data_IF_409715073343
#
_entry.id   IF_409715073343
#
_cell.length_a   1.000
_cell.length_b   1.000
_cell.length_c   1.000
_cell.angle_alpha   90.00
_cell.angle_beta   90.00
_cell.angle_gamma   90.00
#
_symmetry.space_group_name_H-M   'P 1'
#
loop_
_entity.id
_entity.type
_entity.pdbx_description
1 polymer ?
#
# COMPACT_ATOMS: atom_id res chain seq x y z
N UNK A 1 -1.50 6.46 -11.84
CA UNK A 1 -2.50 5.91 -11.17
C UNK A 1 -2.18 6.54 -9.39
N UNK A 2 -2.98 6.52 -8.68
CA UNK A 2 -2.95 7.33 -7.37
C UNK A 2 -3.22 5.73 -6.43
N UNK A 3 -2.80 6.41 -5.17
CA UNK A 3 -3.25 5.38 -3.56
C UNK A 3 -3.70 6.53 -2.87
N UNK A 4 -4.99 6.58 -2.58
CA UNK A 4 -5.50 7.42 -1.58
C UNK A 4 -6.00 6.54 -0.08
N UNK A 5 -5.31 7.08 0.88
CA UNK A 5 -5.39 6.39 2.31
C UNK A 5 -5.83 7.19 3.22
N UNK A 6 -7.12 7.29 4.17
CA UNK A 6 -7.61 7.99 5.14
C UNK A 6 -7.04 7.17 6.36
N UNK A 7 -6.54 8.20 7.40
CA UNK A 7 -6.22 7.45 8.70
C UNK A 7 -7.36 8.39 9.68
N UNK A 8 -7.73 8.16 10.51
CA UNK A 8 -8.40 8.95 11.85
C UNK A 8 -7.38 8.74 12.84
N UNK A 9 -6.73 10.33 12.81
CA UNK A 9 -6.32 10.89 14.01
C UNK A 9 -7.08 11.34 15.49
N UNK A 10 -5.84 11.99 16.52
CA UNK A 10 -6.89 12.32 17.35
C UNK A 10 -7.96 13.71 17.08
N UNK A 11 -6.88 14.42 16.06
CA UNK A 11 -7.26 15.86 16.13
C UNK A 11 -8.08 16.20 14.83
N UNK A 12 -7.88 15.10 14.04
CA UNK A 12 -8.72 15.15 12.34
C UNK A 12 -8.29 13.92 11.73
N UNK A 13 -8.18 13.79 10.25
CA UNK A 13 -8.01 12.94 9.41
C UNK A 13 -6.73 13.34 8.90
N UNK A 14 -5.76 12.08 8.48
CA UNK A 14 -4.27 12.17 7.95
C UNK A 14 -5.12 11.75 6.50
N UNK A 15 -4.96 12.03 5.44
CA UNK A 15 -5.03 11.88 4.39
C UNK A 15 -3.74 11.09 3.32
N UNK A 16 -2.85 10.20 3.33
CA UNK A 16 -1.67 9.62 2.95
C UNK A 16 -2.51 9.88 0.84
N UNK A 17 -1.64 10.23 0.10
CA UNK A 17 -1.87 10.34 -1.11
C UNK A 17 -0.24 9.94 -1.66
N UNK A 18 -0.52 9.13 -2.22
CA UNK A 18 0.46 8.10 -3.13
C UNK A 18 0.23 8.47 -4.75
N UNK A 19 1.32 9.12 -5.72
CA UNK A 19 1.07 9.41 -6.83
C UNK A 19 2.15 8.60 -7.63
N UNK A 20 1.95 7.87 -8.64
CA UNK A 20 2.57 7.16 -9.99
C UNK A 20 2.61 7.82 -10.79
N UNK A 21 4.39 7.35 -11.74
CA UNK A 21 4.40 7.99 -12.80
C UNK A 21 3.99 9.44 -13.46
N UNK A 22 3.20 9.65 -14.69
CA UNK A 22 3.03 10.83 -14.78
C UNK A 22 1.98 11.35 -14.05
N UNK A 23 1.33 11.09 -13.03
CA UNK A 23 0.16 11.49 -11.86
C UNK A 23 1.03 12.68 -10.88
N UNK A 24 2.31 12.49 -10.55
CA UNK A 24 3.27 13.52 -10.28
C UNK A 24 3.18 14.77 -10.51
N UNK A 25 3.60 15.03 -11.77
CA UNK A 25 2.87 16.75 -12.67
C UNK A 25 1.51 17.36 -11.85
N UNK A 26 0.30 16.66 -11.70
CA UNK A 26 -0.75 17.04 -11.55
C UNK A 26 -0.38 17.17 -10.09
N UNK A 27 0.43 17.11 -9.17
CA UNK A 27 0.47 17.07 -7.76
C UNK A 27 0.42 19.00 -7.37
N UNK A 28 0.73 19.31 -8.00
CA UNK A 28 0.25 21.17 -7.92
C UNK A 28 -0.91 21.36 -8.11
N UNK A 29 -1.79 20.81 -9.14
CA UNK A 29 -3.40 20.90 -9.61
C UNK A 29 -3.90 20.26 -8.15
N UNK A 30 -4.06 19.53 -7.55
CA UNK A 30 -4.18 18.16 -6.32
C UNK A 30 -4.48 19.18 -4.72
N UNK A 31 -3.27 19.97 -4.69
CA UNK A 31 -3.09 20.58 -4.12
C UNK A 31 -3.57 21.62 -3.42
N UNK A 32 -3.95 22.77 -5.14
CA UNK A 32 -4.86 23.68 -5.44
C UNK A 32 -6.16 23.53 -5.24
N UNK A 33 -6.84 22.15 -5.86
CA UNK A 33 -8.18 21.21 -5.71
C UNK A 33 -8.47 21.46 -3.94
N UNK A 34 -7.41 20.67 -3.17
CA UNK A 34 -7.48 20.51 -1.76
C UNK A 34 -7.75 21.82 -1.14
N UNK A 35 -7.04 23.18 -1.29
CA UNK A 35 -7.22 24.15 -0.41
C UNK A 35 -8.57 25.30 -1.07
N UNK A 36 -9.14 24.70 -2.28
CA UNK A 36 -10.41 25.08 -2.42
C UNK A 36 -10.99 24.19 -2.10
N UNK A 37 -11.19 23.22 -1.43
CA UNK A 37 -12.40 22.40 -0.71
C UNK A 37 -12.40 22.53 0.48
N UNK A 38 -11.21 23.12 1.42
CA UNK A 38 -11.08 23.90 2.33
C UNK A 38 -11.84 24.92 2.75
N UNK A 39 -12.20 25.56 1.43
CA UNK A 39 -13.32 27.01 1.36
C UNK A 39 -14.91 26.32 1.36
N UNK A 40 -15.27 25.30 0.88
CA UNK A 40 -16.23 24.75 0.31
C UNK A 40 -16.88 23.65 1.57
N UNK A 41 -15.78 23.04 2.38
CA UNK A 41 -16.24 22.18 3.69
C UNK A 41 -16.49 20.71 2.43
N UNK A 42 -16.17 19.69 3.82
CA UNK A 42 -16.93 18.14 3.11
C UNK A 42 -17.56 17.95 3.65
N UNK A 43 -18.04 16.93 2.75
CA UNK A 43 -19.56 15.94 2.88
C UNK A 43 -20.91 16.89 2.42
N UNK A 44 -22.00 16.16 2.53
CA UNK A 44 -23.05 17.08 2.70
C UNK A 44 -23.47 18.37 3.29
N UNK A 45 -22.98 18.33 4.45
CA UNK A 45 -23.29 18.97 5.65
C UNK A 45 -22.12 20.05 5.42
N UNK A 46 -21.11 20.32 4.33
CA UNK A 46 -20.10 21.09 4.62
C UNK A 46 -19.42 21.58 5.61
N UNK A 47 -19.18 20.49 6.26
CA UNK A 47 -18.05 20.94 7.63
C UNK A 47 -16.79 21.23 7.39
N UNK A 48 -16.50 22.60 7.76
CA UNK A 48 -15.85 23.39 8.34
C UNK A 48 -14.33 22.23 8.15
N UNK A 49 -13.23 22.31 7.22
CA UNK A 49 -11.52 21.80 7.57
C UNK A 49 -10.90 22.77 7.88
N UNK A 50 -9.18 22.12 8.24
CA UNK A 50 -8.35 23.17 7.85
C UNK A 50 -7.25 21.81 6.75
N UNK A 51 -6.03 21.94 6.30
CA UNK A 51 -5.39 21.33 5.57
C UNK A 51 -4.00 22.06 6.16
N UNK A 52 -3.21 20.95 6.89
CA UNK A 52 -2.05 20.84 6.97
C UNK A 52 -1.21 20.12 6.37
N UNK A 53 -0.52 20.43 5.20
CA UNK A 53 0.31 19.45 4.58
C UNK A 53 1.22 19.36 4.76
N UNK A 54 1.71 18.27 4.64
CA UNK A 54 3.38 17.64 4.37
C UNK A 54 3.33 17.02 3.04
N UNK A 55 4.56 17.08 1.91
CA UNK A 55 4.64 16.71 1.22
C UNK A 55 5.88 16.03 1.26
N UNK A 56 6.06 14.66 1.34
CA UNK A 56 7.33 14.21 1.94
C UNK A 56 7.61 13.05 0.33
N UNK A 57 9.22 12.46 -0.08
CA UNK A 57 9.31 11.44 -0.93
C UNK A 57 8.91 10.73 -0.49
N UNK A 58 8.44 9.79 -0.97
CA UNK A 58 8.23 8.34 -1.18
C UNK A 58 8.29 6.94 -0.51
N UNK A 59 9.53 6.99 0.09
CA UNK A 59 10.56 6.30 0.73
C UNK A 59 11.23 6.74 2.24
N UNK A 60 10.87 7.67 2.82
CA UNK A 60 11.71 8.28 4.12
C UNK A 60 10.78 7.67 5.24
N UNK A 61 11.30 5.98 5.59
CA UNK A 61 10.90 5.66 7.09
C UNK A 61 11.11 6.11 8.49
N UNK A 62 11.93 7.56 8.16
CA UNK A 62 12.24 8.64 9.50
C UNK A 62 11.58 9.35 9.89
N UNK A 63 10.01 9.17 10.59
CA UNK A 63 9.87 9.74 11.74
C UNK A 63 10.41 11.11 12.41
N UNK A 64 10.84 12.07 12.16
CA UNK A 64 11.49 13.11 12.81
C UNK A 64 10.32 13.97 12.93
N UNK A 65 9.76 14.07 14.04
CA UNK A 65 8.95 15.03 15.17
C UNK A 65 9.36 16.71 14.72
N UNK A 66 8.84 17.01 13.25
CA UNK A 66 9.30 18.38 13.71
C UNK A 66 7.51 19.06 13.01
N UNK A 67 7.24 20.01 14.04
CA UNK A 67 6.59 20.47 13.63
C UNK A 67 6.31 22.03 12.52
N UNK A 68 5.99 21.53 11.70
CA UNK A 68 6.04 22.81 10.39
C UNK A 68 4.45 22.86 9.10
N UNK A 69 4.27 24.26 9.96
CA UNK A 69 3.75 25.35 9.13
C UNK A 69 4.32 25.52 7.49
N UNK A 70 5.63 25.08 7.42
CA UNK A 70 6.35 25.56 6.62
C UNK A 70 6.56 25.06 5.08
N UNK A 71 6.17 23.15 5.37
CA UNK A 71 6.31 22.37 4.05
C UNK A 71 5.31 22.76 3.12
N UNK A 72 4.19 23.60 2.94
CA UNK A 72 3.70 23.98 1.48
C UNK A 72 4.47 24.88 0.59
N UNK A 73 5.40 25.62 1.69
CA UNK A 73 5.80 26.37 0.34
C UNK A 73 7.63 25.83 -0.56
N UNK A 74 8.31 24.92 -0.11
CA UNK A 74 9.36 24.23 -0.04
C UNK A 74 8.87 23.44 -1.17
N UNK A 75 9.66 23.57 -2.62
CA UNK A 75 9.11 22.96 -3.69
C UNK A 75 8.60 21.42 -3.63
N UNK A 76 8.34 21.32 -5.13
CA UNK A 76 7.47 19.62 -4.47
C UNK A 76 9.03 18.65 -4.86
N UNK A 77 9.16 17.60 -4.13
CA UNK A 77 10.36 16.88 -3.53
C UNK A 77 10.59 15.96 -5.43
N UNK A 78 11.55 15.80 -5.89
CA UNK A 78 11.78 14.75 -6.69
C UNK A 78 11.44 13.60 -6.44
N UNK A 79 10.50 12.78 -8.20
CA UNK A 79 10.01 11.89 -7.73
C UNK A 79 10.80 10.39 -7.32
N UNK A 80 10.61 9.66 -6.73
CA UNK A 80 11.31 8.77 -5.79
C UNK A 80 11.03 7.09 -7.19
N UNK A 81 12.02 6.24 -7.35
CA UNK A 81 11.80 5.06 -8.09
C UNK A 81 11.79 4.14 -7.18
N UNK A 82 10.49 3.35 -7.08
CA UNK A 82 10.31 2.01 -6.13
C UNK A 82 11.71 1.40 -6.15
N UNK A 83 12.15 0.79 -6.61
CA UNK A 83 13.91 0.48 -6.63
C UNK A 83 14.69 1.37 -5.50
N UNK A 84 14.68 2.63 -5.08
CA UNK A 84 15.43 3.81 -4.26
C UNK A 84 15.06 3.38 -2.85
N UNK A 85 16.40 2.89 -1.95
CA UNK A 85 15.84 2.78 -0.71
C UNK A 85 15.23 1.88 -0.32
N UNK A 86 15.35 0.24 -1.48
CA UNK A 86 14.73 -1.21 -1.10
C UNK A 86 16.19 -1.85 -0.67
N UNK A 87 17.38 -1.16 -0.10
CA UNK A 87 18.33 -2.08 -0.03
C UNK A 87 18.40 -2.74 1.01
N UNK A 88 18.50 -4.34 0.67
CA UNK A 88 18.77 -5.35 1.66
C UNK A 88 19.79 -5.21 2.71
N UNK A 89 19.53 -4.57 3.83
CA UNK A 89 20.11 -4.79 4.74
C UNK A 89 19.72 -5.89 5.44
N UNK A 90 21.25 -6.67 5.36
CA UNK A 90 21.71 -8.32 6.01
C UNK A 90 21.33 -8.09 6.88
N UNK A 91 19.80 -8.40 7.60
CA UNK A 91 19.83 -8.89 9.27
C UNK A 91 20.10 -10.40 9.37
N UNK A 92 20.89 -10.67 10.21
CA UNK A 92 21.46 -12.24 10.48
C UNK A 92 19.82 -12.98 10.52
N UNK A 93 18.83 -12.23 11.06
CA UNK A 93 17.33 -12.56 12.05
C UNK A 93 16.32 -12.71 10.90
N UNK A 94 16.26 -12.88 9.40
CA UNK A 94 15.33 -12.60 8.79
C UNK A 94 13.99 -13.10 8.75
N UNK A 95 13.57 -12.46 9.85
CA UNK A 95 12.38 -12.59 10.61
C UNK A 95 11.62 -11.05 9.99
N UNK A 96 10.32 -11.04 9.07
CA UNK A 96 9.52 -10.17 9.04
C UNK A 96 8.14 -10.20 9.34
N UNK A 97 7.59 -8.70 9.56
CA UNK A 97 6.38 -8.90 10.50
C UNK A 97 5.51 -8.06 9.39
N UNK A 98 4.44 -8.47 8.85
CA UNK A 98 3.58 -7.51 8.17
C UNK A 98 2.25 -7.33 9.01
N UNK A 99 1.92 -6.38 9.08
CA UNK A 99 0.38 -6.09 9.22
C UNK A 99 -0.31 -5.07 8.47
N UNK A 100 -1.77 -6.21 8.34
CA UNK A 100 -2.53 -5.57 7.23
C UNK A 100 -3.35 -4.42 8.02
N UNK A 101 -2.79 -3.06 7.85
CA UNK A 101 -3.64 -1.77 8.12
C UNK A 101 -5.02 -1.49 7.77
N UNK A 102 -5.66 -2.02 6.59
CA UNK A 102 -6.85 -1.82 6.18
C UNK A 102 -7.22 -3.53 5.26
N UNK A 103 -8.29 -3.81 5.11
CA UNK A 103 -8.72 -4.83 4.29
C UNK A 103 -7.87 -5.23 3.36
N UNK A 104 -7.70 -6.48 3.71
CA UNK A 104 -6.94 -7.27 2.27
C UNK A 104 -8.08 -7.91 1.71
N UNK A 105 -8.05 -7.66 0.45
CA UNK A 105 -9.41 -8.34 -0.79
C UNK A 105 -8.11 -8.93 -1.46
N UNK A 106 -7.98 -10.25 -1.99
CA UNK A 106 -7.56 -11.00 -3.09
C UNK A 106 -8.66 -11.39 -3.40
N UNK A 107 -8.84 -11.87 -4.65
CA UNK A 107 -9.86 -12.42 -5.29
C UNK A 107 -9.35 -13.80 -6.33
N UNK A 108 -10.22 -14.91 -5.65
CA UNK A 108 -9.34 -15.92 -7.03
C UNK A 108 -10.92 -16.88 -7.28
N UNK A 109 -10.89 -16.98 -8.64
CA UNK A 109 -11.85 -17.98 -9.34
C UNK A 109 -13.76 -16.81 -8.97
N UNK A 110 -13.73 -15.23 -8.93
CA UNK A 110 -14.85 -14.94 -8.39
C UNK A 110 -14.84 -14.62 -6.87
N UNK A 111 -14.61 -15.50 -5.89
CA UNK A 111 -14.36 -15.16 -4.46
C UNK A 111 -13.33 -14.61 -4.14
N UNK A 112 -13.70 -14.01 -2.79
CA UNK A 112 -12.54 -13.24 -1.85
C UNK A 112 -11.95 -14.30 -1.07
N UNK A 113 -10.87 -14.33 -0.50
CA UNK A 113 -10.19 -15.37 -0.29
C UNK A 113 -10.52 -14.91 1.17
N UNK A 114 -10.73 -15.77 1.89
CA UNK A 114 -11.01 -15.97 3.53
C UNK A 114 -9.80 -16.34 4.60
N UNK A 115 -8.96 -16.92 4.12
CA UNK A 115 -7.56 -17.02 4.20
C UNK A 115 -6.49 -16.39 3.54
N UNK A 116 -5.07 -16.10 4.32
CA UNK A 116 -4.01 -15.68 3.68
C UNK A 116 -3.60 -16.87 3.17
N UNK A 117 -3.00 -16.45 1.52
CA UNK A 117 -1.78 -17.34 0.87
C UNK A 117 -1.12 -16.58 0.37
N UNK A 118 0.15 -16.54 0.90
CA UNK A 118 1.53 -15.85 0.53
C UNK A 118 1.60 -15.82 -0.57
N UNK A 119 1.67 -17.18 -1.82
CA UNK A 119 2.00 -16.95 -2.83
C UNK A 119 1.20 -16.28 -3.38
N UNK A 120 -0.08 -16.40 -3.57
CA UNK A 120 -0.92 -15.91 -4.04
C UNK A 120 -1.25 -14.15 -3.77
N UNK A 121 -0.40 -13.74 -2.61
CA UNK A 121 -0.51 -12.30 -2.15
C UNK A 121 0.76 -11.66 -2.74
N UNK A 122 1.74 -12.43 -3.16
CA UNK A 122 2.62 -12.37 -3.82
C UNK A 122 2.76 -11.91 -4.94
N UNK A 123 1.49 -13.05 -5.81
CA UNK A 123 1.28 -13.11 -7.02
C UNK A 123 0.49 -11.49 -7.43
N UNK A 124 -0.60 -11.45 -6.56
CA UNK A 124 -1.18 -10.35 -7.01
C UNK A 124 0.04 -8.82 -6.72
N UNK A 125 0.50 -8.84 -6.14
CA UNK A 125 1.43 -7.64 -5.78
C UNK A 125 2.64 -7.62 -7.21
N UNK A 126 2.67 -8.30 -7.33
CA UNK A 126 3.90 -9.12 -8.96
C UNK A 126 2.75 -8.07 -10.30
N UNK A 127 1.87 -8.28 -10.17
CA UNK A 127 0.85 -7.66 -11.17
C UNK A 127 0.14 -6.30 -11.24
N UNK A 128 0.21 -5.82 -9.85
CA UNK A 128 0.08 -4.57 -9.40
C UNK A 128 1.38 -4.04 -10.12
N UNK A 129 2.45 -4.35 -9.07
CA UNK A 129 4.03 -3.68 -10.16
C UNK A 129 4.03 -3.80 -11.67
N UNK A 130 3.77 -5.19 -11.95
CA UNK A 130 3.68 -4.81 -13.59
C UNK A 130 2.90 -4.26 -14.28
N UNK A 131 1.86 -3.45 -14.05
CA UNK A 131 0.88 -2.76 -14.16
C UNK A 131 1.01 -1.45 -14.00
N UNK A 132 1.60 -1.25 -12.98
CA UNK A 132 2.31 0.31 -12.71
C UNK A 132 3.41 0.87 -13.54
N UNK A 133 4.38 0.01 -13.98
CA UNK A 133 5.39 0.06 -15.16
C UNK A 133 5.31 -0.30 -16.45
N UNK A 134 4.09 -1.09 -16.64
CA UNK A 134 3.89 -0.95 -17.78
C UNK A 134 2.98 0.34 -18.21
N UNK A 135 2.73 1.35 -17.37
CA UNK A 135 1.36 2.10 -17.39
C UNK A 135 2.51 3.09 -17.36
N UNK A 136 3.57 3.33 -16.40
CA UNK A 136 3.56 4.86 -16.19
C UNK A 136 5.83 4.77 -16.53
N UNK A 137 5.79 3.67 -16.77
CA UNK A 137 7.99 3.49 -17.26
C UNK A 137 7.46 3.01 -18.54
N UNK A 138 7.14 2.90 -19.41
CA UNK A 138 6.96 2.39 -20.53
C UNK A 138 7.67 0.54 -20.61
N UNK A 139 7.42 0.02 -19.06
CA UNK A 139 7.74 -1.31 -19.37
C UNK A 139 6.98 -2.12 -20.29
N UNK A 140 7.48 -3.50 -20.94
CA UNK A 140 6.48 -4.11 -21.26
C UNK A 140 6.39 -5.37 -20.16
N UNK A 141 5.07 -5.84 -20.60
CA UNK A 141 4.42 -6.86 -19.82
C UNK A 141 5.07 -8.00 -19.70
N UNK A 142 5.49 -8.71 -18.47
CA UNK A 142 6.35 -9.98 -18.29
C UNK A 142 5.92 -10.91 -18.78
N UNK A 143 6.60 -11.85 -19.55
CA UNK A 143 6.30 -12.46 -20.76
C UNK A 143 5.69 -14.26 -20.10
N UNK A 144 4.80 -15.12 -20.21
CA UNK A 144 4.89 -15.76 -19.80
C UNK A 144 5.77 -17.22 -19.09
N UNK A 145 6.98 -16.92 -19.86
CA UNK A 145 8.09 -17.64 -18.89
C UNK A 145 8.71 -17.27 -17.54
N UNK A 146 8.70 -15.44 -18.04
CA UNK A 146 8.41 -14.99 -16.75
C UNK A 146 7.81 -15.04 -15.36
N UNK A 147 6.51 -15.19 -16.14
CA UNK A 147 5.08 -15.29 -14.68
C UNK A 147 5.33 -17.03 -14.36
N UNK A 148 5.95 -17.71 -14.95
CA UNK A 148 6.00 -18.79 -14.41
C UNK A 148 7.21 -19.56 -13.83
N UNK A 149 8.20 -18.70 -13.87
CA UNK A 149 9.36 -18.40 -12.98
C UNK A 149 9.66 -17.97 -11.68
N UNK A 150 8.51 -17.08 -11.94
CA UNK A 150 8.49 -16.16 -10.86
C UNK A 150 7.68 -17.18 -9.40
N UNK A 151 6.49 -17.48 -10.42
CA UNK A 151 5.23 -18.46 -9.58
C UNK A 151 6.29 -19.49 -8.95
N UNK A 152 6.95 -19.94 -9.74
CA UNK A 152 7.62 -21.43 -9.24
C UNK A 152 8.66 -20.57 -8.05
N UNK A 153 8.97 -19.54 -8.19
CA UNK A 153 10.57 -19.32 -6.80
C UNK A 153 9.13 -18.80 -5.83
N UNK A 154 8.29 -18.21 -6.14
CA UNK A 154 7.11 -17.89 -4.68
C UNK A 154 6.93 -19.31 -4.00
N UNK A 155 6.42 -20.34 -4.69
CA UNK A 155 5.96 -21.55 -4.65
C UNK A 155 6.76 -22.41 -3.73
N UNK A 156 8.10 -22.87 -4.32
CA UNK A 156 9.65 -23.17 -3.70
C UNK A 156 9.94 -23.05 -2.33
N UNK A 157 9.92 -21.35 -2.23
CA UNK A 157 9.58 -21.47 -0.40
C UNK A 157 8.71 -21.41 0.40
N UNK A 158 7.36 -21.13 -0.08
CA UNK A 158 5.78 -20.72 0.84
C UNK A 158 5.09 -22.50 0.56
N UNK A 159 5.53 -22.82 -0.36
CA UNK A 159 4.40 -24.32 -0.22
C UNK A 159 4.80 -25.94 0.64
N UNK A 160 6.02 -25.90 0.74
CA UNK A 160 5.96 -27.26 1.34
C UNK A 160 7.20 -27.45 2.40
N UNK A 161 7.40 -26.47 3.53
CA UNK A 161 8.07 -26.80 4.82
C UNK A 161 7.71 -26.34 5.99
N UNK A 162 7.55 -26.88 7.05
CA UNK A 162 7.44 -25.78 8.67
C UNK A 162 7.35 -24.46 8.19
N UNK A 163 6.36 -24.00 9.10
CA UNK A 163 5.94 -22.63 9.05
C UNK A 163 6.46 -21.46 8.86
N UNK A 164 7.12 -21.58 7.40
CA UNK A 164 7.76 -19.89 7.17
C UNK A 164 7.15 -18.66 7.51
N UNK A 165 5.94 -19.17 7.60
CA UNK A 165 5.14 -17.78 8.05
C UNK A 165 3.94 -18.50 8.61
N UNK A 166 3.53 -17.51 9.77
CA UNK A 166 1.91 -17.15 9.88
C UNK A 166 0.94 -16.46 10.23
N UNK A 167 -0.07 -16.47 9.99
CA UNK A 167 -0.98 -15.52 9.72
C UNK A 167 -1.64 -15.48 11.00
N UNK A 168 -2.50 -14.39 11.89
CA UNK A 168 -3.27 -13.91 12.67
C UNK A 168 -4.08 -13.25 12.17
N UNK A 169 -4.83 -13.31 11.61
CA UNK A 169 -5.66 -12.62 10.40
C UNK A 169 -7.22 -12.94 10.48
N UNK A 170 -8.32 -11.79 10.84
CA UNK A 170 -9.71 -11.95 11.02
C UNK A 170 -10.27 -11.53 10.19
N UNK A 171 -11.59 -12.13 9.20
CA UNK A 171 -12.28 -10.91 7.99
C UNK A 171 -12.86 -9.63 9.02
N UNK A 172 -12.55 -8.77 8.08
CA UNK A 172 -13.10 -7.40 8.83
C UNK A 172 -14.47 -6.79 7.92
N UNK A 173 -15.64 -6.90 8.11
CA UNK A 173 -16.34 -6.65 7.27
C UNK A 173 -17.14 -4.87 7.66
N UNK A 174 -16.95 -4.28 6.41
CA UNK A 174 -17.46 -2.80 6.12
C UNK A 174 -18.28 -2.46 5.30
N UNK A 175 -18.95 -1.58 4.89
CA UNK A 175 -19.46 -0.88 3.26
C UNK A 175 -19.11 0.47 3.32
N UNK A 176 -18.76 0.95 1.56
CA UNK A 176 -19.09 2.50 1.52
C UNK A 176 -20.85 2.64 1.06
N UNK A 177 -21.03 4.01 1.26
CA UNK A 177 -22.24 4.13 0.31
C UNK A 177 -21.71 4.71 -1.04
N UNK A 178 -22.21 4.14 -1.97
CA UNK A 178 -21.90 4.90 -3.72
C UNK A 178 -22.72 5.47 -3.74
N UNK A 179 -22.54 6.92 -4.31
CA UNK A 179 -23.37 7.82 -4.42
C UNK A 179 -23.59 7.69 -6.13
N UNK A 180 -22.95 6.85 -7.02
CA UNK A 180 -23.08 6.19 -8.25
C UNK A 180 -24.16 5.50 -8.64
N UNK A 181 -23.94 4.74 -7.55
CA UNK A 181 -24.86 3.34 -7.26
C UNK A 181 -25.99 3.26 -6.72
N UNK A 182 -26.42 4.41 -6.17
CA UNK A 182 -27.03 4.67 -4.88
C UNK A 182 -27.52 3.24 -3.76
N UNK A 183 -26.33 2.98 -3.45
CA UNK A 183 -26.17 1.81 -2.55
C UNK A 183 -25.03 1.64 -1.85
N UNK A 184 -25.27 0.60 -0.28
CA UNK A 184 -24.22 -0.19 0.19
C UNK A 184 -22.93 -0.91 -0.90
N UNK A 185 -21.77 -0.92 -1.04
CA UNK A 185 -21.07 -1.63 -1.71
C UNK A 185 -20.08 -2.26 -0.51
N UNK A 186 -20.00 -3.15 -0.34
CA UNK A 186 -19.04 -4.15 0.84
C UNK A 186 -17.65 -3.61 0.36
N UNK A 187 -17.11 -3.41 1.40
CA UNK A 187 -15.54 -3.36 1.49
C UNK A 187 -14.59 -4.04 2.24
N UNK A 188 -15.75 -5.22 2.77
CA UNK A 188 -14.80 -6.16 3.97
C UNK A 188 -13.69 -6.89 3.31
N UNK A 189 -12.58 -7.45 4.20
CA UNK A 189 -11.56 -7.80 3.89
C UNK A 189 -10.69 -8.60 4.75
N UNK A 190 -9.36 -9.24 4.98
CA UNK A 190 -8.85 -9.71 6.08
C UNK A 190 -7.84 -8.70 6.41
N UNK A 191 -8.03 -8.75 8.11
CA UNK A 191 -6.99 -7.48 8.80
C UNK A 191 -6.09 -8.34 9.47
N UNK A 192 -5.16 -8.28 10.28
CA UNK A 192 -4.49 -8.30 11.19
C UNK A 192 -2.59 -8.41 11.03
N UNK A 193 -1.94 -9.96 11.38
CA UNK A 193 -0.79 -10.02 11.22
C UNK A 193 -0.46 -11.09 10.71
N UNK A 194 0.77 -10.88 10.01
CA UNK A 194 1.34 -12.02 9.41
C UNK A 194 3.45 -12.21 9.57
N UNK A 195 3.51 -13.10 9.86
CA UNK A 195 4.80 -12.92 10.32
C UNK A 195 5.61 -14.26 9.36
N UNK A 196 6.56 -13.83 9.00
CA UNK A 196 7.55 -14.37 7.83
C UNK A 196 8.63 -14.78 9.11
N UNK A 197 8.96 -16.03 8.85
CA UNK A 197 10.03 -16.75 9.55
C UNK A 197 11.23 -17.00 7.89
N UNK A 198 12.65 -17.12 8.88
CA UNK A 198 13.47 -17.14 7.81
C UNK A 198 13.34 -16.68 6.03
N UNK A 199 12.89 -15.64 6.40
CA UNK A 199 12.41 -15.02 5.39
C UNK A 199 13.95 -14.50 4.34
N UNK A 200 13.63 -14.57 3.11
CA UNK A 200 14.73 -14.60 2.19
C UNK A 200 14.99 -13.46 1.87
N UNK A 201 16.08 -13.07 1.22
CA UNK A 201 16.11 -11.80 1.32
C UNK A 201 15.96 -10.41 0.24
N UNK A 202 15.27 -12.10 -0.98
CA UNK A 202 14.02 -10.81 -1.86
C UNK A 202 12.89 -10.26 -1.54
N UNK A 203 12.50 -10.96 -0.17
CA UNK A 203 11.03 -11.13 0.44
C UNK A 203 10.55 -9.61 0.92
N UNK A 204 12.09 -8.93 1.58
CA UNK A 204 11.75 -7.53 2.40
C UNK A 204 11.45 -6.43 1.10
N UNK A 205 12.48 -6.51 -0.12
CA UNK A 205 12.43 -5.50 -0.70
C UNK A 205 10.84 -5.69 -1.79
N UNK A 206 10.18 -6.53 -1.51
CA UNK A 206 9.06 -7.21 -1.99
C UNK A 206 7.76 -6.06 -1.38
N UNK A 207 7.94 -6.88 0.13
CA UNK A 207 7.17 -6.19 0.98
C UNK A 207 7.05 -5.07 0.92
N UNK A 208 7.98 -4.07 1.14
CA UNK A 208 8.46 -2.71 1.19
C UNK A 208 7.45 -1.92 0.38
N UNK A 209 8.12 -2.47 -1.21
CA UNK A 209 6.72 -1.81 -2.41
C UNK A 209 5.18 -2.28 -2.05
N UNK A 210 4.85 -3.34 -1.57
CA UNK A 210 3.47 -3.39 -1.13
C UNK A 210 3.14 -2.23 -0.12
N UNK A 211 4.05 -1.54 0.76
CA UNK A 211 3.47 -0.66 1.10
C UNK A 211 3.15 0.87 0.61
N UNK A 212 3.49 0.83 -0.38
CA UNK A 212 3.60 2.15 -1.41
C UNK A 212 2.50 1.70 -2.36
N UNK A 213 2.12 0.48 -2.82
CA UNK A 213 1.16 0.36 -4.06
C UNK A 213 0.11 -0.11 -3.66
N UNK A 214 -0.23 -0.64 -2.17
CA UNK A 214 -1.14 -1.34 -1.69
C UNK A 214 -1.76 -2.48 -2.51
N UNK A 215 -2.08 -3.59 -2.09
CA UNK A 215 -2.38 -5.07 -2.76
C UNK A 215 -3.74 -5.54 -3.09
N UNK A 216 -4.19 -5.92 -3.61
CA UNK A 216 -5.19 -6.41 -4.60
C UNK A 216 -7.03 -5.34 -4.62
N UNK A 217 -8.20 -5.85 -4.84
CA UNK A 217 -9.02 -5.16 -4.71
C UNK A 217 -9.37 -4.02 -3.87
N UNK A 218 -9.34 -2.82 -4.79
CA UNK A 218 -9.58 -1.40 -4.24
C UNK A 218 -8.30 -0.46 -3.63
N UNK A 219 -7.41 -1.14 -3.97
CA UNK A 219 -5.87 -0.35 -3.75
C UNK A 219 -5.73 1.25 -3.66
N UNK A 220 -6.53 1.51 -4.57
CA UNK A 220 -6.77 2.69 -5.15
C UNK A 220 -7.69 3.65 -4.07
N UNK A 221 -8.38 2.79 -3.19
CA UNK A 221 -9.45 3.53 -1.96
C UNK A 221 -8.54 3.38 -1.05
N UNK A 222 -7.28 2.86 -0.86
CA UNK A 222 -6.64 2.43 0.41
C UNK A 222 -6.22 1.43 1.33
N UNK A 223 -7.07 0.64 0.24
CA UNK A 223 -7.56 -0.93 0.95
C UNK A 223 -5.89 -1.86 0.67
N UNK A 224 -5.80 -2.78 1.31
CA UNK A 224 -4.99 -3.56 0.99
C UNK A 224 -3.07 -3.03 1.65
N UNK A 225 -3.47 -1.95 2.44
CA UNK A 225 -2.40 -1.40 2.94
C UNK A 225 -1.42 -2.02 3.85
N UNK A 226 -0.65 -2.21 4.00
CA UNK A 226 0.74 -3.09 4.71
C UNK A 226 1.43 -2.18 5.54
N UNK A 227 1.53 -2.45 6.56
CA UNK A 227 3.31 -1.81 7.44
C UNK A 227 4.32 -3.15 7.83
N UNK A 228 4.94 -3.11 6.99
CA UNK A 228 6.48 -4.14 7.62
C UNK A 228 7.33 -3.17 8.56
N UNK A 229 7.71 -4.45 9.49
CA UNK A 229 8.52 -4.02 10.41
C UNK A 229 9.51 -5.67 10.79
N UNK A 230 10.63 -5.44 11.12
CA UNK A 230 11.21 -6.22 11.50
C UNK A 230 11.22 -6.55 13.05
N UNK A 231 11.01 -7.75 13.30
CA UNK A 231 11.12 -7.87 15.09
C UNK A 231 12.32 -8.25 14.93
N UNK A 232 12.96 -7.57 15.92
CA UNK A 232 14.06 -7.93 16.79
C UNK A 232 14.24 -8.59 17.74
N UNK A 233 14.59 -10.43 17.61
CA UNK A 233 14.31 -11.11 18.87
C UNK A 233 13.88 -10.55 20.39
N UNK A 234 12.99 -11.08 20.68
CA UNK A 234 13.17 -11.51 22.14
C UNK A 234 13.74 -12.72 22.16
#
# INVERSE_FOLDING_TARGET
DYVLYPEQEQQGIRLDLTLFGNCTDFAPALLEALKRAEKRGLGKERIPFSIQGRIQPGLEHNRSKNNGSDAMQQGMPDPVRLGDGLDPESDQNNRLHMQLQTPLRLRRQGKYLNRFDPVFYLEALARRLEGLNCLFEDGEPLGREKWEALRSCFQAHFADQAPSWRAELRWRDFARYSNRQKRKVPMGGLIGNVHFFQAPDWLGPWLRAAELVHVGKGAVMGLGKVRISRRDGD
#
